data_IF_888307888504
#
_entry.id   IF_888307888504
#
_cell.length_a   1.000
_cell.length_b   1.000
_cell.length_c   1.000
_cell.angle_alpha   90.00
_cell.angle_beta   90.00
_cell.angle_gamma   90.00
#
_symmetry.space_group_name_H-M   'P 1'
#
loop_
_entity.id
_entity.type
_entity.pdbx_description
1 polymer ?
#
# COMPACT_ATOMS: atom_id res chain seq x y z
N UNK A 1 -56.51 65.41 56.72
CA UNK A 1 -56.01 63.78 56.72
C UNK A 1 -55.85 63.70 55.16
N UNK A 2 -54.49 63.38 54.80
CA UNK A 2 -53.89 63.31 53.74
C UNK A 2 -53.23 62.48 54.03
N UNK A 3 -52.92 60.92 53.24
CA UNK A 3 -52.31 60.22 52.86
C UNK A 3 -51.40 60.34 52.14
N UNK A 4 -50.25 60.00 52.10
CA UNK A 4 -48.82 60.55 50.93
C UNK A 4 -48.48 59.14 50.36
N UNK A 5 -48.79 58.81 49.07
CA UNK A 5 -48.43 57.54 48.74
C UNK A 5 -47.04 58.22 48.22
N UNK A 6 -46.26 56.82 48.80
CA UNK A 6 -44.80 57.34 48.57
C UNK A 6 -44.46 56.28 46.86
N UNK A 7 -44.16 56.76 46.04
CA UNK A 7 -44.07 56.20 44.81
C UNK A 7 -42.24 55.76 44.89
N UNK A 8 -41.67 54.50 45.29
CA UNK A 8 -40.35 53.82 44.82
C UNK A 8 -40.07 53.76 43.21
N UNK A 9 -39.51 54.40 43.30
CA UNK A 9 -39.44 53.67 41.49
C UNK A 9 -37.81 52.66 41.81
N UNK A 10 -37.91 52.21 41.40
CA UNK A 10 -37.05 50.42 41.27
C UNK A 10 -36.26 51.02 39.93
N UNK A 11 -35.43 51.46 39.47
CA UNK A 11 -34.75 51.36 38.39
C UNK A 11 -33.50 50.26 38.07
N UNK A 12 -34.42 49.38 37.60
CA UNK A 12 -33.51 48.18 37.00
C UNK A 12 -32.56 48.44 36.31
N UNK A 13 -31.31 48.87 36.24
CA UNK A 13 -29.87 48.60 35.77
C UNK A 13 -29.68 46.81 34.90
N UNK A 14 -30.19 46.66 34.13
CA UNK A 14 -29.87 45.32 33.34
C UNK A 14 -28.58 45.50 32.91
N UNK A 15 -27.91 44.97 33.40
CA UNK A 15 -26.45 44.56 32.78
C UNK A 15 -26.19 43.68 31.64
N UNK A 16 -26.08 44.36 30.31
CA UNK A 16 -26.16 43.40 29.09
C UNK A 16 -25.22 42.68 28.92
N UNK A 17 -24.72 41.44 29.88
CA UNK A 17 -23.51 40.92 29.60
C UNK A 17 -23.25 40.56 28.10
N UNK A 18 -22.51 41.36 27.30
CA UNK A 18 -22.11 40.86 25.75
C UNK A 18 -21.19 39.55 26.07
N UNK A 19 -21.67 38.37 25.74
CA UNK A 19 -20.89 37.20 25.94
C UNK A 19 -20.79 37.12 24.64
N UNK A 20 -19.70 37.11 24.15
CA UNK A 20 -18.76 36.82 22.72
C UNK A 20 -19.37 35.96 22.05
N UNK A 21 -20.47 35.56 21.57
CA UNK A 21 -20.67 34.49 20.89
C UNK A 21 -19.21 33.65 19.94
N UNK A 22 -18.81 32.99 20.48
CA UNK A 22 -17.70 32.43 19.74
C UNK A 22 -18.48 31.16 18.34
N UNK A 23 -18.98 31.81 17.62
CA UNK A 23 -18.98 31.22 16.73
C UNK A 23 -18.13 30.67 16.51
N UNK A 24 -17.86 29.30 16.89
CA UNK A 24 -17.19 28.43 16.78
C UNK A 24 -17.78 27.44 15.39
N UNK A 25 -17.09 28.05 13.95
CA UNK A 25 -17.40 27.31 12.99
C UNK A 25 -17.27 26.48 12.55
N UNK A 26 -17.98 25.37 13.30
CA UNK A 26 -18.03 24.17 13.20
C UNK A 26 -19.03 24.13 12.12
N UNK A 27 -18.53 24.58 10.90
CA UNK A 27 -19.28 24.30 9.63
C UNK A 27 -18.45 22.55 9.41
N UNK A 28 -19.03 22.31 9.47
CA UNK A 28 -19.26 20.59 9.41
C UNK A 28 -18.16 20.22 8.51
N UNK A 29 -17.07 19.46 9.54
CA UNK A 29 -16.17 17.93 9.07
C UNK A 29 -17.41 17.07 8.21
N UNK A 30 -18.24 17.96 7.14
CA UNK A 30 -18.82 17.08 6.57
C UNK A 30 -17.22 15.58 6.12
N UNK A 31 -17.69 14.62 6.84
CA UNK A 31 -16.64 13.60 6.91
C UNK A 31 -15.99 13.35 5.06
N UNK A 32 -14.85 13.65 5.26
CA UNK A 32 -14.34 13.49 3.48
C UNK A 32 -14.39 12.35 3.90
N UNK A 33 -14.65 11.55 2.63
CA UNK A 33 -15.08 10.33 2.16
C UNK A 33 -13.31 9.48 2.25
N UNK A 34 -12.86 8.90 2.87
CA UNK A 34 -11.33 8.33 2.60
C UNK A 34 -11.13 8.71 1.48
N UNK A 35 -10.00 9.08 1.20
CA UNK A 35 -9.71 8.78 -0.35
C UNK A 35 -9.34 7.67 -0.71
N UNK A 36 -9.77 7.06 -1.79
CA UNK A 36 -9.64 5.87 -2.54
C UNK A 36 -7.99 5.13 -2.55
N UNK A 37 -7.56 3.91 -2.25
CA UNK A 37 -6.18 3.59 -2.69
C UNK A 37 -5.54 4.33 -3.90
N UNK A 38 -6.25 4.25 -4.60
CA UNK A 38 -6.06 4.93 -6.76
C UNK A 38 -5.78 6.47 -6.44
N UNK A 39 -6.88 7.24 -5.69
CA UNK A 39 -7.25 8.86 -5.40
C UNK A 39 -6.34 9.07 -4.70
N UNK A 40 -5.24 8.25 -3.65
CA UNK A 40 -4.64 8.54 -2.78
C UNK A 40 -2.57 8.15 -2.89
N UNK A 41 -2.68 7.61 -4.41
CA UNK A 41 -1.75 6.78 -4.72
C UNK A 41 -0.27 8.28 -4.99
N UNK A 42 0.34 7.48 -4.27
CA UNK A 42 1.73 8.34 -4.45
C UNK A 42 2.48 8.79 -5.66
N UNK A 43 2.34 8.02 -6.03
CA UNK A 43 3.57 7.88 -7.50
C UNK A 43 2.16 7.38 -8.54
N UNK A 44 1.91 7.52 -10.04
CA UNK A 44 1.26 6.65 -10.80
C UNK A 44 2.03 5.82 -11.44
N UNK A 45 2.10 4.27 -11.27
CA UNK A 45 2.51 2.89 -11.88
C UNK A 45 1.52 2.78 -12.95
N UNK A 46 1.05 3.17 -13.65
CA UNK A 46 0.15 2.28 -14.27
C UNK A 46 1.27 3.34 -16.19
N UNK A 47 0.95 2.08 -16.44
CA UNK A 47 1.40 1.90 -17.91
C UNK A 47 2.29 0.61 -18.33
N UNK A 48 3.10 0.55 -18.91
CA UNK A 48 3.74 -0.47 -19.59
C UNK A 48 5.28 -0.50 -19.41
N UNK A 49 5.74 -1.17 -18.80
CA UNK A 49 6.88 -0.98 -18.14
C UNK A 49 8.04 -2.28 -18.43
N UNK A 50 9.23 -1.91 -18.66
CA UNK A 50 10.45 -3.13 -19.13
C UNK A 50 11.07 -3.18 -18.06
N UNK A 51 11.79 -4.62 -17.78
CA UNK A 51 12.70 -4.73 -16.83
C UNK A 51 14.17 -3.97 -17.42
N UNK A 52 15.14 -3.10 -17.05
CA UNK A 52 16.75 -3.33 -16.80
C UNK A 52 17.34 -4.11 -16.18
N UNK A 53 18.02 -4.89 -17.28
CA UNK A 53 18.59 -6.38 -16.88
C UNK A 53 19.76 -6.32 -16.79
N UNK A 54 20.47 -4.96 -16.92
CA UNK A 54 22.00 -4.89 -17.18
C UNK A 54 22.90 -4.89 -16.02
N UNK A 55 22.30 -4.77 -14.92
CA UNK A 55 22.95 -4.77 -13.58
C UNK A 55 22.83 -6.52 -13.14
N UNK A 56 21.76 -7.46 -13.23
CA UNK A 56 21.78 -8.49 -12.69
C UNK A 56 21.50 -9.76 -14.00
N UNK A 57 22.08 -9.16 -15.33
CA UNK A 57 21.81 -9.95 -16.12
C UNK A 57 21.98 -11.48 -15.56
N UNK A 58 23.10 -12.31 -14.79
CA UNK A 58 23.53 -12.97 -14.60
C UNK A 58 22.47 -13.67 -13.67
N UNK A 59 21.36 -13.32 -13.23
CA UNK A 59 20.83 -13.98 -12.78
C UNK A 59 18.79 -14.11 -12.82
N UNK A 60 19.26 -13.38 -14.02
CA UNK A 60 17.67 -12.72 -14.45
C UNK A 60 17.48 -13.62 -16.07
N UNK A 61 18.87 -13.49 -17.16
CA UNK A 61 18.74 -14.03 -18.35
C UNK A 61 19.34 -15.38 -18.44
N UNK A 62 20.19 -15.98 -16.91
CA UNK A 62 20.65 -17.28 -17.33
C UNK A 62 20.37 -18.09 -15.50
N UNK A 63 19.89 -18.92 -16.53
CA UNK A 63 18.99 -20.03 -15.21
C UNK A 63 20.68 -20.58 -14.96
N UNK A 64 20.81 -20.36 -13.49
CA UNK A 64 21.87 -20.86 -12.89
C UNK A 64 22.20 -22.46 -12.43
N UNK A 65 23.19 -23.22 -12.43
CA UNK A 65 22.86 -24.71 -12.25
C UNK A 65 22.39 -24.77 -10.81
N UNK A 66 21.61 -26.12 -10.52
CA UNK A 66 20.79 -26.24 -9.47
C UNK A 66 22.26 -26.05 -8.19
N UNK A 67 21.38 -25.91 -6.80
CA UNK A 67 22.28 -25.56 -5.73
C UNK A 67 22.99 -23.64 -5.98
N UNK A 68 22.97 -23.45 -6.76
CA UNK A 68 23.41 -22.08 -6.85
C UNK A 68 21.81 -20.81 -6.92
N UNK A 69 21.99 -20.62 -5.80
CA UNK A 69 20.93 -19.30 -5.27
C UNK A 69 21.31 -18.03 -5.45
N UNK A 70 22.44 -17.54 -5.96
CA UNK A 70 23.03 -16.53 -6.04
C UNK A 70 21.60 -15.51 -6.41
N UNK A 71 21.76 -14.01 -5.38
CA UNK A 71 20.54 -12.64 -5.99
C UNK A 71 19.38 -13.42 -5.40
N UNK A 72 19.24 -14.38 -4.78
CA UNK A 72 17.47 -14.85 -4.05
C UNK A 72 18.17 -15.27 -2.63
N UNK A 73 17.28 -14.32 -1.72
CA UNK A 73 17.81 -14.43 -0.51
C UNK A 73 16.88 -15.56 0.41
N UNK A 74 17.09 -16.86 0.34
CA UNK A 74 16.46 -18.06 0.22
C UNK A 74 16.47 -18.46 1.60
N UNK A 75 15.47 -18.64 2.46
CA UNK A 75 15.93 -19.19 4.42
C UNK A 75 15.49 -20.66 3.86
N UNK A 76 15.97 -21.31 4.98
CA UNK A 76 16.54 -22.77 5.23
C UNK A 76 15.24 -23.86 4.37
N UNK A 77 13.72 -23.57 4.23
CA UNK A 77 13.11 -23.95 3.97
C UNK A 77 13.26 -23.71 2.25
N UNK A 78 13.21 -22.78 1.78
CA UNK A 78 12.94 -22.32 0.06
C UNK A 78 14.35 -22.72 -0.65
N UNK A 79 15.57 -22.84 0.06
CA UNK A 79 16.90 -23.75 -0.04
C UNK A 79 16.73 -25.19 -0.38
N UNK A 80 15.41 -25.95 0.96
CA UNK A 80 15.34 -27.14 0.58
C UNK A 80 14.07 -27.47 -0.48
N UNK A 81 13.30 -26.72 -0.91
CA UNK A 81 12.48 -26.94 -1.93
C UNK A 81 13.15 -26.81 -3.31
N UNK A 82 14.03 -25.87 -3.22
CA UNK A 82 15.06 -25.33 -4.33
C UNK A 82 15.53 -26.60 -4.96
N UNK A 83 15.96 -27.15 -4.26
CA UNK A 83 17.41 -28.20 -4.00
C UNK A 83 16.18 -29.75 -4.50
N UNK A 84 14.75 -29.57 -4.24
CA UNK A 84 13.88 -30.76 -4.40
C UNK A 84 13.45 -30.51 -6.11
N UNK A 85 13.93 -29.81 -6.53
CA UNK A 85 13.78 -29.32 -7.81
C UNK A 85 14.42 -30.53 -9.23
N UNK A 86 13.84 -31.34 -9.67
CA UNK A 86 14.07 -32.22 -11.03
C UNK A 86 13.37 -32.25 -12.17
N UNK A 87 13.95 -31.54 -13.48
CA UNK A 87 13.70 -31.10 -14.23
C UNK A 87 13.24 -32.46 -15.13
N UNK A 88 13.62 -33.40 -14.86
CA UNK A 88 13.28 -34.81 -15.43
C UNK A 88 11.99 -35.64 -14.73
N UNK A 89 11.57 -34.90 -13.57
CA UNK A 89 10.41 -35.34 -12.94
C UNK A 89 9.46 -34.42 -13.65
N UNK A 90 9.64 -33.22 -13.82
CA UNK A 90 8.72 -32.22 -14.40
C UNK A 90 8.04 -32.83 -15.60
N UNK A 91 9.35 -32.87 -16.71
CA UNK A 91 8.93 -33.47 -18.04
C UNK A 91 8.43 -34.62 -18.15
N UNK A 92 8.56 -36.07 -17.37
CA UNK A 92 7.75 -37.21 -17.26
C UNK A 92 6.57 -37.01 -16.56
N UNK A 93 6.54 -35.56 -15.85
CA UNK A 93 4.78 -35.14 -15.27
C UNK A 93 3.99 -34.29 -16.74
N UNK A 94 4.71 -33.96 -17.82
CA UNK A 94 4.29 -32.97 -18.78
C UNK A 94 4.25 -31.70 -18.35
N UNK A 95 4.95 -31.19 -16.89
CA UNK A 95 4.46 -30.27 -15.98
C UNK A 95 6.14 -28.95 -16.29
N UNK A 96 6.98 -29.32 -17.21
CA UNK A 96 7.48 -28.21 -17.80
C UNK A 96 7.89 -26.84 -18.50
N UNK A 97 6.32 -26.88 -18.49
CA UNK A 97 5.72 -25.19 -18.60
C UNK A 97 4.61 -24.64 -17.85
N UNK A 98 5.55 -25.31 -16.65
CA UNK A 98 5.05 -24.54 -15.52
C UNK A 98 5.01 -23.23 -15.09
N UNK A 99 3.70 -22.44 -14.82
CA UNK A 99 4.16 -20.81 -14.81
C UNK A 99 4.68 -20.56 -14.09
N UNK A 100 5.58 -19.65 -14.15
CA UNK A 100 6.45 -18.66 -12.96
C UNK A 100 5.14 -18.32 -11.36
N UNK A 101 5.44 -18.90 -10.39
CA UNK A 101 4.87 -18.32 -8.91
C UNK A 101 5.30 -16.75 -8.99
N UNK A 102 4.72 -16.14 -7.97
CA UNK A 102 4.45 -14.62 -7.85
C UNK A 102 5.67 -14.04 -7.26
N UNK A 103 6.89 -14.95 -6.41
CA UNK A 103 8.09 -14.61 -6.19
C UNK A 103 8.80 -14.28 -7.47
N UNK A 104 8.85 -15.22 -8.70
CA UNK A 104 9.88 -15.43 -9.02
C UNK A 104 9.30 -14.48 -10.46
N UNK A 105 8.03 -14.74 -10.34
CA UNK A 105 7.40 -13.75 -12.17
C UNK A 105 7.94 -12.31 -12.40
N UNK A 106 8.50 -11.27 -10.59
CA UNK A 106 8.80 -10.46 -10.69
C UNK A 106 10.49 -10.09 -11.14
N UNK A 107 11.10 -11.43 -11.08
CA UNK A 107 12.68 -11.48 -11.70
C UNK A 107 12.72 -11.58 -13.05
N UNK A 108 11.83 -12.68 -13.33
CA UNK A 108 11.77 -12.99 -14.78
C UNK A 108 11.53 -11.69 -16.01
N UNK A 109 12.67 -11.30 -16.85
CA UNK A 109 12.96 -10.10 -18.29
C UNK A 109 11.80 -10.62 -18.73
N UNK A 110 10.90 -9.05 -18.81
CA UNK A 110 9.55 -9.34 -20.08
C UNK A 110 8.93 -8.27 -19.49
N UNK A 111 7.99 -7.99 -20.09
CA UNK A 111 6.98 -6.61 -20.12
C UNK A 111 6.03 -6.69 -19.27
N UNK A 112 5.56 -5.62 -18.88
CA UNK A 112 4.62 -5.77 -17.34
C UNK A 112 3.56 -4.33 -18.08
N UNK A 113 2.16 -5.12 -18.05
CA UNK A 113 1.20 -3.76 -17.88
C UNK A 113 0.48 -3.64 -17.06
N UNK A 114 0.66 -2.89 -16.52
CA UNK A 114 0.06 -2.00 -14.77
C UNK A 114 -0.96 -1.08 -14.92
N UNK A 115 -2.50 -1.71 -14.48
CA UNK A 115 -3.34 -1.11 -14.46
C UNK A 115 -4.36 -1.15 -13.19
N UNK A 116 -5.22 0.21 -12.95
CA UNK A 116 -6.12 0.01 -12.44
C UNK A 116 -7.27 -1.10 -12.43
N UNK A 117 -7.58 -1.93 -11.98
CA UNK A 117 -8.51 -2.90 -12.06
C UNK A 117 -9.93 -2.19 -11.51
N UNK A 118 -10.16 -1.42 -10.34
CA UNK A 118 -11.20 -0.37 -9.77
C UNK A 118 -10.12 0.23 -9.08
N UNK A 119 -11.33 1.55 -7.84
CA UNK A 119 -10.00 1.44 -7.07
C UNK A 119 -9.44 1.48 -6.27
N UNK A 120 -9.80 -0.07 -5.98
CA UNK A 120 -8.96 -0.42 -4.60
C UNK A 120 -7.89 -1.82 -4.90
N UNK A 121 -7.93 -1.46 -6.17
CA UNK A 121 -6.94 -2.84 -6.74
C UNK A 121 -6.30 -2.80 -8.16
N UNK A 122 -4.77 -3.05 -8.01
CA UNK A 122 -4.08 -2.85 -9.07
C UNK A 122 -3.70 -4.25 -9.53
N UNK A 123 -3.94 -3.84 -11.31
CA UNK A 123 -4.25 -5.22 -12.18
C UNK A 123 -2.43 -5.23 -12.36
N UNK A 124 -1.81 -6.04 -12.41
CA UNK A 124 -0.27 -6.69 -13.30
C UNK A 124 -0.67 -7.48 -14.29
N UNK A 125 -0.19 -7.21 -15.51
CA UNK A 125 -0.45 -8.02 -16.30
C UNK A 125 0.93 -8.63 -17.16
N UNK A 126 1.51 -9.67 -17.03
CA UNK A 126 2.97 -10.70 -17.45
C UNK A 126 3.34 -10.75 -18.56
N UNK A 127 4.07 -10.54 -19.38
CA UNK A 127 3.81 -11.53 -20.85
C UNK A 127 4.84 -12.72 -20.35
N UNK A 128 5.80 -12.85 -19.25
CA UNK A 128 6.44 -14.04 -19.43
C UNK A 128 5.12 -14.78 -18.36
N UNK A 129 4.92 -16.19 -18.93
CA UNK A 129 3.32 -16.86 -18.84
C UNK A 129 2.07 -16.41 -18.65
N UNK A 130 2.46 -15.10 -19.56
CA UNK A 130 1.10 -14.75 -19.38
C UNK A 130 -0.45 -14.54 -18.55
N UNK A 131 0.43 -14.20 -17.31
CA UNK A 131 -0.40 -14.48 -15.99
C UNK A 131 -0.66 -12.89 -15.98
N UNK A 132 -1.69 -13.51 -14.71
CA UNK A 132 -2.31 -11.57 -14.20
C UNK A 132 -2.18 -12.07 -12.46
N UNK A 133 -1.41 -10.82 -11.82
CA UNK A 133 -1.26 -10.77 -10.59
C UNK A 133 -2.17 -9.31 -9.81
N UNK A 134 -3.21 -9.43 -9.32
CA UNK A 134 -4.02 -8.90 -8.31
C UNK A 134 -3.63 -8.32 -7.05
N UNK A 135 -3.26 -6.95 -6.78
CA UNK A 135 -2.89 -6.58 -5.78
C UNK A 135 -4.17 -5.71 -5.04
N UNK A 136 -4.19 -6.03 -4.04
CA UNK A 136 -5.59 -5.57 -3.25
C UNK A 136 -5.50 -4.49 -2.28
N UNK A 137 -5.50 -3.32 -2.22
CA UNK A 137 -5.63 -2.34 -0.88
C UNK A 137 -6.64 -2.11 -0.16
N UNK A 138 -6.14 -2.35 0.97
CA UNK A 138 -7.36 -2.24 1.94
C UNK A 138 -7.22 -3.15 3.72
N UNK A 139 -8.13 -2.89 4.60
CA UNK A 139 -7.89 -3.94 5.42
C UNK A 139 -7.99 -5.70 4.90
N UNK A 140 -7.51 -6.65 5.65
CA UNK A 140 -7.07 -8.10 5.18
C UNK A 140 -8.80 -8.82 4.70
N UNK A 141 -8.47 -8.30 3.22
CA UNK A 141 -9.59 -9.41 2.37
C UNK A 141 -9.09 -10.68 2.58
N UNK A 142 -9.89 -11.61 3.45
CA UNK A 142 -9.46 -13.47 3.49
C UNK A 142 -9.36 -13.47 2.22
N UNK A 143 -8.63 -14.11 1.45
CA UNK A 143 -8.44 -15.05 0.37
C UNK A 143 -9.45 -16.22 0.37
N UNK A 144 -10.67 -15.84 -1.15
CA UNK A 144 -11.69 -16.58 -1.30
C UNK A 144 -11.28 -17.48 -2.30
N UNK A 145 -11.35 -18.47 -2.36
CA UNK A 145 -11.21 -19.40 -3.92
C UNK A 145 -9.69 -20.18 -3.67
N UNK A 146 -9.41 -20.87 -4.70
CA UNK A 146 -8.33 -21.44 -4.68
C UNK A 146 -6.92 -20.98 -4.63
N UNK A 147 -6.21 -21.62 -4.32
CA UNK A 147 -4.70 -20.96 -4.61
C UNK A 147 -4.15 -21.11 -6.17
N UNK A 148 -3.54 -19.83 -6.20
CA UNK A 148 -2.92 -19.54 -7.67
C UNK A 148 -1.35 -19.40 -7.34
N UNK A 149 -0.58 -19.25 -9.15
CA UNK A 149 0.77 -19.11 -9.05
C UNK A 149 0.96 -17.93 -8.30
N UNK A 150 0.36 -16.89 -8.56
CA UNK A 150 0.01 -15.04 -8.12
C UNK A 150 -0.22 -15.12 -6.82
N UNK A 151 -0.64 -16.20 -6.06
CA UNK A 151 -1.27 -16.22 -4.64
C UNK A 151 -2.17 -14.14 -4.33
N UNK A 152 -2.29 -14.59 -3.35
CA UNK A 152 -3.66 -13.52 -2.89
C UNK A 152 -2.40 -12.12 -2.01
N UNK A 153 -2.22 -11.30 -2.83
CA UNK A 153 -1.82 -9.76 -2.37
C UNK A 153 -2.51 -8.78 -2.07
N UNK A 154 -1.90 -8.17 -0.79
CA UNK A 154 -2.49 -7.00 -0.17
C UNK A 154 -1.59 -5.90 -0.08
N UNK A 155 -1.62 -4.87 -0.08
CA UNK A 155 -0.75 -3.93 0.10
C UNK A 155 -1.12 -2.35 0.57
N UNK A 156 -0.58 -1.47 0.63
CA UNK A 156 -0.97 -0.86 1.61
C UNK A 156 0.51 0.74 1.07
N UNK A 157 0.04 1.70 0.68
CA UNK A 157 0.97 2.95 0.30
C UNK A 157 2.07 3.15 1.79
N UNK A 158 3.37 3.72 1.52
CA UNK A 158 4.17 3.70 2.52
C UNK A 158 5.16 4.69 2.09
N UNK A 159 4.65 6.20 2.71
CA UNK A 159 5.59 7.00 1.98
C UNK A 159 7.11 6.75 3.05
N UNK A 160 8.05 6.89 1.97
CA UNK A 160 9.31 6.94 2.28
C UNK A 160 9.68 8.49 3.79
N UNK A 161 9.95 7.83 5.05
CA UNK A 161 10.01 9.13 5.72
C UNK A 161 11.42 9.57 5.37
N UNK A 162 11.55 10.92 5.22
CA UNK A 162 12.49 11.62 4.67
C UNK A 162 13.42 11.78 6.13
N UNK A 163 14.33 11.51 6.10
CA UNK A 163 15.29 11.63 7.23
C UNK A 163 15.57 13.09 7.54
N UNK A 164 14.44 13.16 8.43
CA UNK A 164 14.51 15.02 9.07
C UNK A 164 14.31 14.55 9.83
N UNK A 165 15.28 14.85 10.71
CA UNK A 165 15.81 14.66 12.03
C UNK A 165 16.76 14.39 13.22
N UNK A 166 18.02 13.51 12.40
CA UNK A 166 19.18 13.55 12.82
C UNK A 166 20.09 14.62 13.37
N UNK A 167 20.00 15.80 13.07
CA UNK A 167 20.90 16.78 13.56
C UNK A 167 20.36 18.07 14.48
N UNK A 168 20.67 17.45 15.89
CA UNK A 168 20.21 18.45 17.10
C UNK A 168 20.55 17.72 18.27
N UNK A 169 21.90 17.61 19.13
CA UNK A 169 22.54 17.15 19.83
C UNK A 169 23.82 17.14 20.10
N UNK A 170 24.66 18.41 20.10
CA UNK A 170 25.48 18.39 20.78
C UNK A 170 25.61 19.35 21.77
N UNK A 171 25.22 19.17 22.83
CA UNK A 171 24.98 20.03 23.85
C UNK A 171 26.74 20.28 24.07
N UNK A 172 27.57 21.18 24.51
CA UNK A 172 28.69 20.93 25.04
C UNK A 172 28.80 21.38 26.61
N UNK A 173 29.37 20.48 27.21
CA UNK A 173 29.95 21.20 28.66
C UNK A 173 30.92 20.00 29.09
#
# INVERSE_FOLDING_TARGET
MLQGCVVVVVTASALLASIPARLDAQRGRGGATPATPRASAPIDLTGYWVSVVTKDWRFRMVTPPKGQYGGVPLNAEGRRVADSWDPAKDEAAGDQCKAYGAAAIMRVPGRLHITWENDDTIRIDTDAGAQTRLVHFGESLSQSGEPTWQGYSVAQWELARTAQGAGGGRGAS
#
